data_IF_252874989934
#
_entry.id   IF_252874989934
#
_cell.length_a   1.000
_cell.length_b   1.000
_cell.length_c   1.000
_cell.angle_alpha   90.00
_cell.angle_beta   90.00
_cell.angle_gamma   90.00
#
_symmetry.space_group_name_H-M   'P 1'
#
loop_
_entity.id
_entity.type
_entity.pdbx_description
1 polymer ?
#
# COMPACT_ATOMS: atom_id res chain seq x y z
N UNK A 1 -5.91 -8.21 6.62
CA UNK A 1 -6.30 -7.24 7.33
C UNK A 1 -6.01 -5.93 6.56
N UNK A 2 -6.52 -5.12 6.41
CA UNK A 2 -6.09 -3.50 6.39
C UNK A 2 -6.76 -2.77 7.07
N UNK A 3 -6.58 -1.93 7.44
CA UNK A 3 -7.11 -0.93 9.22
C UNK A 3 -6.50 0.64 8.43
N UNK A 4 -7.72 1.27 8.21
CA UNK A 4 -7.17 2.71 8.42
C UNK A 4 -7.72 3.36 9.29
N UNK A 5 -7.01 4.68 9.99
CA UNK A 5 -7.59 5.05 11.11
C UNK A 5 -7.33 6.64 11.13
N UNK A 6 -8.44 7.24 10.34
CA UNK A 6 -8.80 8.79 10.66
C UNK A 6 -9.50 9.12 11.93
N UNK A 7 -8.45 9.89 12.07
CA UNK A 7 -7.99 10.57 13.31
C UNK A 7 -8.17 12.51 13.30
N UNK A 8 -9.23 12.89 13.21
CA UNK A 8 -9.00 14.09 13.78
C UNK A 8 -8.15 14.54 14.76
N UNK A 9 -7.53 15.69 14.32
CA UNK A 9 -6.40 16.11 15.35
C UNK A 9 -6.02 15.58 16.31
N UNK A 10 -4.86 15.12 16.50
CA UNK A 10 -4.60 14.29 17.53
C UNK A 10 -4.25 15.55 18.75
N UNK A 11 -4.68 16.36 19.42
CA UNK A 11 -4.16 17.21 20.46
C UNK A 11 -3.71 16.23 21.43
N UNK A 12 -2.52 16.77 22.34
CA UNK A 12 -1.98 16.75 23.26
C UNK A 12 -2.71 16.42 24.59
N UNK A 13 -4.07 16.52 24.50
CA UNK A 13 -5.47 16.65 25.77
C UNK A 13 -5.70 15.26 26.10
N UNK A 14 -6.27 14.31 24.63
CA UNK A 14 -6.69 13.23 24.92
C UNK A 14 -6.05 12.17 24.88
N UNK A 15 -5.17 11.33 26.53
CA UNK A 15 -4.54 10.42 26.53
C UNK A 15 -5.45 9.29 27.62
N UNK A 16 -6.27 9.57 27.58
CA UNK A 16 -7.11 8.08 28.21
C UNK A 16 -8.50 7.73 27.61
N UNK A 17 -8.68 7.04 26.64
CA UNK A 17 -8.72 5.68 25.88
C UNK A 17 -8.32 5.05 25.18
N UNK A 18 -7.25 4.02 25.46
CA UNK A 18 -7.23 2.89 24.06
C UNK A 18 -7.74 1.53 24.50
N UNK A 19 -9.26 2.18 24.96
CA UNK A 19 -10.71 0.83 25.26
C UNK A 19 -11.30 1.85 24.70
N UNK A 20 -12.25 1.37 23.84
CA UNK A 20 -13.84 2.15 22.94
C UNK A 20 -14.00 3.44 22.33
N UNK A 21 -13.39 3.12 20.99
CA UNK A 21 -13.97 3.12 19.77
C UNK A 21 -13.24 2.87 18.58
N UNK A 22 -12.85 1.54 18.44
CA UNK A 22 -12.26 0.66 17.00
C UNK A 22 -13.49 0.72 15.89
N UNK A 23 -13.37 1.57 15.48
CA UNK A 23 -14.36 1.63 14.01
C UNK A 23 -13.66 1.05 13.27
N UNK A 24 -14.15 -0.20 13.13
CA UNK A 24 -13.47 -1.24 11.69
C UNK A 24 -14.55 -0.90 10.54
N UNK A 25 -14.01 -0.11 9.76
CA UNK A 25 -14.57 0.04 8.08
C UNK A 25 -14.04 -1.05 7.38
N UNK A 26 -14.74 -2.28 7.85
CA UNK A 26 -15.04 -3.29 6.54
C UNK A 26 -15.56 -2.71 5.36
N UNK A 27 -14.63 -2.95 4.18
CA UNK A 27 -15.38 -2.53 2.92
C UNK A 27 -15.47 -3.85 1.99
N UNK A 28 -16.89 -3.88 2.00
CA UNK A 28 -17.93 -5.13 1.34
C UNK A 28 -17.67 -4.89 -0.36
N UNK A 29 -17.24 -5.71 -1.24
CA UNK A 29 -17.26 -5.23 -2.47
C UNK A 29 -18.71 -5.81 -3.14
N UNK A 30 -19.84 -4.86 -3.85
CA UNK A 30 -20.63 -5.25 -4.31
C UNK A 30 -21.03 -5.43 -5.73
N UNK A 31 -21.12 -7.08 -5.80
CA UNK A 31 -21.34 -7.45 -7.07
C UNK A 31 -22.72 -6.60 -7.59
N UNK A 32 -22.26 -5.76 -8.62
CA UNK A 32 -23.49 -5.48 -9.66
C UNK A 32 -22.96 -6.52 -11.08
N UNK A 33 -24.16 -6.97 -10.98
CA UNK A 33 -24.58 -7.89 -12.39
C UNK A 33 -24.26 -7.21 -13.76
N UNK A 34 -23.13 -8.30 -14.26
CA UNK A 34 -22.98 -8.18 -15.90
C UNK A 34 -24.29 -8.06 -16.44
N UNK A 35 -24.66 -7.20 -17.22
CA UNK A 35 -25.62 -7.17 -18.08
C UNK A 35 -24.88 -7.60 -19.50
N UNK A 36 -25.80 -9.13 -19.74
CA UNK A 36 -25.24 -10.14 -21.12
C UNK A 36 -25.80 -9.01 -22.00
N UNK A 37 -25.35 -9.15 -22.92
CA UNK A 37 -25.88 -8.54 -24.74
C UNK A 37 -25.84 -9.82 -25.48
N UNK A 38 -27.00 -9.58 -25.73
CA UNK A 38 -28.03 -10.58 -26.75
C UNK A 38 -27.43 -11.15 -27.96
N UNK A 39 -27.55 -11.96 -28.62
CA UNK A 39 -26.74 -12.21 -29.35
C UNK A 39 -27.67 -12.58 -30.73
N UNK A 40 -27.86 -11.77 -31.55
CA UNK A 40 -28.32 -11.38 -33.02
C UNK A 40 -27.35 -12.20 -33.92
N UNK A 41 -27.76 -12.83 -34.92
CA UNK A 41 -27.11 -13.43 -35.90
C UNK A 41 -26.85 -12.57 -37.01
N UNK A 42 -25.60 -12.59 -37.82
CA UNK A 42 -25.78 -12.61 -39.15
C UNK A 42 -24.55 -13.28 -39.76
N UNK A 43 -25.21 -14.04 -40.71
CA UNK A 43 -23.88 -15.23 -41.85
C UNK A 43 -22.84 -13.81 -42.73
N UNK A 44 -21.96 -14.71 -43.17
CA UNK A 44 -21.40 -14.45 -44.42
C UNK A 44 -19.74 -15.06 -44.21
N UNK A 45 -19.13 -15.84 -44.89
CA UNK A 45 -18.26 -15.96 -45.92
C UNK A 45 -16.70 -16.08 -44.76
N UNK A 46 -16.52 -17.52 -44.86
CA UNK A 46 -15.05 -18.10 -44.84
C UNK A 46 -13.64 -17.32 -45.78
N UNK A 47 -12.91 -16.54 -45.48
CA UNK A 47 -11.76 -16.62 -46.04
C UNK A 47 -10.38 -17.21 -45.62
N UNK A 48 -10.01 -17.72 -45.96
CA UNK A 48 -8.32 -18.86 -45.31
C UNK A 48 -7.27 -17.08 -45.20
N UNK A 49 -6.38 -16.80 -44.29
CA UNK A 49 -5.45 -15.78 -44.58
C UNK A 49 -4.34 -16.75 -44.79
N UNK A 50 -3.40 -15.47 -45.87
CA UNK A 50 -2.92 -16.52 -46.49
C UNK A 50 -1.00 -16.46 -45.44
N UNK A 51 -0.05 -17.52 -46.24
CA UNK A 51 1.09 -18.12 -45.46
C UNK A 51 1.99 -17.08 -44.69
N UNK A 52 1.87 -15.81 -44.62
CA UNK A 52 2.87 -14.14 -44.32
C UNK A 52 2.61 -13.95 -42.60
N UNK A 53 1.20 -14.84 -42.32
CA UNK A 53 1.01 -14.77 -40.20
C UNK A 53 2.16 -15.16 -39.07
N UNK A 54 3.06 -16.02 -39.87
CA UNK A 54 4.15 -16.84 -39.08
C UNK A 54 5.35 -16.08 -38.42
N UNK A 55 5.76 -15.19 -38.58
CA UNK A 55 6.70 -14.24 -38.34
C UNK A 55 7.06 -12.44 -37.49
N UNK A 56 5.82 -13.09 -36.08
CA UNK A 56 6.38 -12.08 -34.86
C UNK A 56 6.25 -12.61 -33.90
N UNK A 57 6.66 -13.59 -33.38
CA UNK A 57 6.71 -13.94 -32.38
C UNK A 57 8.22 -13.60 -31.61
N UNK A 58 8.23 -12.39 -31.30
CA UNK A 58 9.31 -11.72 -30.97
C UNK A 58 8.81 -11.28 -29.56
N UNK A 59 9.35 -12.08 -28.82
CA UNK A 59 10.07 -11.61 -27.52
C UNK A 59 9.24 -10.66 -26.49
N UNK A 60 8.17 -11.22 -26.03
CA UNK A 60 7.91 -10.16 -24.45
C UNK A 60 8.53 -11.05 -23.35
N UNK A 61 9.68 -10.58 -22.87
CA UNK A 61 10.24 -10.55 -21.32
C UNK A 61 9.43 -10.30 -20.19
N UNK A 62 8.64 -10.88 -20.11
CA UNK A 62 7.71 -10.39 -18.93
C UNK A 62 9.01 -9.63 -17.44
N UNK A 63 8.60 -8.16 -17.71
CA UNK A 63 9.13 -7.79 -16.31
C UNK A 63 8.03 -7.67 -15.42
N UNK A 64 8.88 -8.52 -14.54
CA UNK A 64 8.45 -8.64 -13.04
C UNK A 64 7.75 -7.23 -12.61
N UNK A 65 6.67 -7.23 -12.90
CA UNK A 65 5.92 -5.67 -12.09
C UNK A 65 5.91 -5.52 -10.68
N UNK A 66 6.24 -4.53 -9.61
CA UNK A 66 5.91 -5.06 -8.40
C UNK A 66 4.24 -4.85 -7.79
N UNK A 67 4.47 -5.81 -7.50
CA UNK A 67 2.91 -6.12 -6.77
C UNK A 67 2.48 -5.05 -6.19
N UNK A 68 1.16 -4.65 -7.18
CA UNK A 68 0.08 -3.53 -6.62
C UNK A 68 -0.90 -3.69 -5.03
N UNK A 69 -1.26 -3.12 -4.19
CA UNK A 69 -1.52 -3.72 -3.17
C UNK A 69 -2.75 -3.61 -3.39
N UNK A 70 -3.75 -4.83 -3.56
CA UNK A 70 -4.98 -4.80 -3.71
C UNK A 70 -6.25 -3.81 -2.94
N UNK A 71 -5.98 -2.93 -1.92
CA UNK A 71 -6.60 -1.72 -1.50
C UNK A 71 -5.82 -0.73 -1.09
N UNK A 72 -4.63 -0.34 -1.82
CA UNK A 72 -3.81 0.75 -1.39
C UNK A 72 -5.20 1.86 -1.68
N UNK A 73 -5.44 2.17 -2.85
CA UNK A 73 -6.09 3.54 -3.27
C UNK A 73 -7.35 3.87 -1.91
N UNK A 74 -8.02 2.39 -1.93
CA UNK A 74 -9.11 2.88 -0.74
C UNK A 74 -8.77 3.16 0.78
N UNK A 75 -7.62 2.60 0.79
CA UNK A 75 -7.00 2.81 2.31
C UNK A 75 -6.14 4.22 2.21
N UNK A 76 -5.60 4.95 1.01
CA UNK A 76 -5.17 6.13 0.83
C UNK A 76 -6.02 7.54 0.60
N UNK A 77 -7.38 7.23 0.14
CA UNK A 77 -8.34 8.04 0.04
C UNK A 77 -9.14 7.95 1.26
N UNK A 78 -9.21 7.13 2.21
CA UNK A 78 -9.63 7.01 3.64
C UNK A 78 -8.70 7.93 4.44
N UNK A 79 -7.52 7.43 4.20
CA UNK A 79 -6.84 8.22 4.88
C UNK A 79 -6.44 9.86 5.05
N UNK A 80 -7.28 10.21 3.77
CA UNK A 80 -7.66 11.90 3.46
C UNK A 80 -5.77 12.83 3.15
N UNK A 81 -5.02 11.91 2.42
CA UNK A 81 -3.82 12.64 2.42
C UNK A 81 -3.66 13.92 1.99
N UNK A 82 -3.10 14.96 2.51
CA UNK A 82 -3.16 16.66 1.97
C UNK A 82 -1.71 16.66 1.98
N UNK A 83 -1.75 18.14 1.45
CA UNK A 83 -0.36 18.92 1.34
C UNK A 83 0.21 19.46 2.43
N UNK A 84 1.53 18.89 2.88
CA UNK A 84 2.21 19.45 4.39
C UNK A 84 1.55 17.94 5.46
N UNK A 85 0.66 17.03 5.38
CA UNK A 85 0.45 16.36 6.40
C UNK A 85 1.78 15.46 6.74
N UNK A 86 1.76 15.41 7.92
CA UNK A 86 2.37 13.69 8.81
C UNK A 86 1.58 12.57 9.13
N UNK A 87 2.17 11.73 8.31
CA UNK A 87 1.38 10.64 8.00
C UNK A 87 2.45 9.01 8.80
N UNK A 88 1.50 8.15 9.49
CA UNK A 88 2.66 7.09 9.81
C UNK A 88 2.41 6.22 9.11
N UNK A 89 3.63 5.04 8.16
CA UNK A 89 3.18 4.26 7.58
C UNK A 89 3.93 2.66 8.61
N UNK A 90 2.85 2.54 9.22
CA UNK A 90 3.07 1.30 10.57
C UNK A 90 3.80 0.06 9.89
N UNK A 91 3.43 -0.41 8.87
CA UNK A 91 4.00 -1.74 8.43
C UNK A 91 5.19 -1.75 6.52
N UNK A 92 5.95 -0.38 6.75
CA UNK A 92 6.35 0.10 5.62
C UNK A 92 6.51 -1.10 4.49
N UNK A 93 7.34 -2.73 4.68
CA UNK A 93 7.46 -3.57 3.80
C UNK A 93 7.99 -2.79 2.51
N UNK A 94 7.57 -3.19 1.55
CA UNK A 94 8.50 -2.38 0.41
C UNK A 94 8.01 -1.02 0.45
N UNK A 95 7.13 -0.02 0.92
CA UNK A 95 7.14 0.89 0.93
C UNK A 95 5.83 1.84 0.05
N UNK A 96 4.91 0.38 -0.19
CA UNK A 96 4.25 0.57 -1.31
C UNK A 96 3.06 1.80 -1.04
N UNK A 97 2.72 2.14 0.42
CA UNK A 97 1.80 3.47 1.02
C UNK A 97 2.91 4.33 1.20
N UNK A 98 3.85 4.12 2.08
CA UNK A 98 4.96 5.55 2.07
C UNK A 98 5.06 6.65 0.77
N UNK A 99 4.92 5.54 -0.34
CA UNK A 99 5.20 6.20 -1.67
C UNK A 99 3.53 6.81 -2.18
N UNK A 100 2.91 5.98 -2.07
CA UNK A 100 1.40 6.95 -2.26
C UNK A 100 1.00 7.66 -1.66
N UNK A 101 1.27 8.05 -0.22
CA UNK A 101 0.86 8.98 0.79
C UNK A 101 2.07 9.91 0.12
N UNK A 102 3.17 9.72 -0.04
CA UNK A 102 4.42 10.86 -0.16
C UNK A 102 4.36 11.28 -2.12
N UNK A 103 3.32 11.07 -2.93
CA UNK A 103 3.01 11.38 -3.85
C UNK A 103 2.36 12.72 -3.86
N UNK A 104 1.72 13.19 -2.26
CA UNK A 104 1.47 14.11 -2.22
C UNK A 104 2.26 15.80 -1.53
N UNK A 105 2.17 16.48 -2.71
CA UNK A 105 3.27 17.20 -1.95
C UNK A 105 3.76 17.83 -0.61
N UNK A 106 4.78 17.67 -0.13
CA UNK A 106 5.49 18.39 1.17
C UNK A 106 4.72 17.24 2.33
N UNK A 107 3.83 16.68 2.43
CA UNK A 107 4.12 15.24 2.98
C UNK A 107 5.18 15.02 3.90
N UNK A 108 5.09 14.67 5.09
CA UNK A 108 6.52 13.90 6.09
C UNK A 108 5.94 12.43 6.84
N UNK A 109 6.47 11.38 5.98
CA UNK A 109 5.89 10.26 6.57
C UNK A 109 7.24 9.68 8.23
N UNK A 110 6.48 9.16 8.99
CA UNK A 110 7.49 8.61 9.20
C UNK A 110 6.98 6.69 9.44
N UNK A 111 8.10 5.94 8.71
CA UNK A 111 7.69 4.70 8.39
C UNK A 111 8.06 3.65 9.56
N UNK A 112 7.95 2.75 9.85
CA UNK A 112 7.79 1.76 10.64
C UNK A 112 8.22 0.26 9.90
N UNK A 113 9.33 -0.27 10.31
CA UNK A 113 9.10 -2.04 10.02
C UNK A 113 9.69 -2.48 10.69
N UNK A 114 9.91 -3.62 11.42
CA UNK A 114 10.43 -4.74 11.86
C UNK A 114 11.23 -5.78 11.58
N UNK A 115 11.32 -5.57 10.34
CA UNK A 115 11.87 -6.57 9.36
C UNK A 115 13.17 -5.60 8.87
N UNK A 116 14.67 -5.88 9.29
CA UNK A 116 15.36 -5.32 8.86
C UNK A 116 16.12 -5.48 7.50
N UNK A 117 15.23 -6.68 7.09
CA UNK A 117 15.54 -6.11 5.65
C UNK A 117 14.90 -5.20 4.83
N UNK A 118 13.20 -5.18 5.01
CA UNK A 118 12.94 -4.15 4.66
C UNK A 118 13.51 -2.35 4.91
N UNK A 119 13.94 -2.52 6.19
CA UNK A 119 14.77 -1.38 6.44
C UNK A 119 15.56 -0.70 5.49
N UNK A 120 16.88 -2.10 5.32
CA UNK A 120 17.53 -1.80 4.44
C UNK A 120 17.29 -1.41 3.49
N UNK A 121 16.49 -2.12 2.91
CA UNK A 121 16.19 -1.79 1.28
C UNK A 121 15.46 -0.53 1.00
N UNK A 122 14.22 0.01 2.35
CA UNK A 122 13.89 1.11 2.60
C UNK A 122 14.94 2.65 1.79
N UNK A 123 16.12 2.53 2.44
CA UNK A 123 16.90 3.48 2.54
C UNK A 123 16.94 4.16 0.96
N UNK A 124 17.05 3.73 -0.03
CA UNK A 124 16.89 4.01 -1.14
C UNK A 124 15.97 4.98 -1.14
N UNK A 125 14.54 4.60 -0.94
CA UNK A 125 13.33 5.71 -0.87
C UNK A 125 13.58 6.83 0.16
N UNK A 126 14.54 6.73 1.23
CA UNK A 126 14.83 7.57 2.09
C UNK A 126 15.52 8.66 1.63
N UNK A 127 16.50 8.45 0.73
CA UNK A 127 17.40 9.13 0.68
C UNK A 127 16.88 10.02 -0.96
N UNK A 128 15.57 9.27 -1.68
CA UNK A 128 14.85 9.82 -2.59
C UNK A 128 14.02 10.80 -2.42
N UNK A 129 13.55 10.85 -1.08
CA UNK A 129 12.81 11.44 -0.48
C UNK A 129 13.23 12.86 0.34
N UNK A 130 14.79 13.12 0.49
CA UNK A 130 14.89 14.02 0.39
C UNK A 130 14.89 14.65 2.06
N UNK A 131 14.53 13.86 3.00
CA UNK A 131 14.14 14.50 4.71
C UNK A 131 12.68 14.28 4.61
N UNK A 132 11.95 14.17 3.96
CA UNK A 132 10.64 13.97 3.90
C UNK A 132 10.21 12.71 4.23
N UNK A 133 11.25 11.67 4.16
CA UNK A 133 10.66 10.11 4.83
C UNK A 133 11.65 9.81 6.26
N UNK A 134 11.15 9.48 7.18
CA UNK A 134 12.00 8.80 8.45
C UNK A 134 12.00 7.76 8.32
N UNK A 135 12.25 6.54 7.90
CA UNK A 135 12.25 4.78 8.00
C UNK A 135 12.81 4.36 9.43
N UNK A 136 12.17 4.04 10.19
CA UNK A 136 12.64 3.21 11.88
C UNK A 136 12.56 1.84 11.81
N UNK A 137 14.05 1.19 12.42
CA UNK A 137 13.75 -0.40 12.45
C UNK A 137 12.90 -0.78 13.64
N UNK A 138 11.80 -0.79 13.99
CA UNK A 138 10.93 -0.83 15.28
C UNK A 138 9.78 -1.44 14.70
N UNK A 139 8.92 -1.54 15.66
CA UNK A 139 7.61 -2.50 16.16
C UNK A 139 6.47 -1.32 16.22
N UNK A 140 5.49 -1.75 15.10
CA UNK A 140 4.17 -0.69 15.67
C UNK A 140 3.72 -0.27 16.72
N UNK A 141 3.82 -1.37 17.27
CA UNK A 141 3.46 -1.11 19.13
C UNK A 141 4.42 -0.47 19.61
N UNK A 142 5.51 0.18 18.91
CA UNK A 142 6.22 1.32 20.24
C UNK A 142 6.19 2.56 18.81
N UNK A 143 4.99 2.55 18.25
CA UNK A 143 4.87 3.77 17.27
C UNK A 143 4.68 5.22 17.87
N UNK A 144 3.95 5.38 19.36
CA UNK A 144 3.63 6.44 20.29
C UNK A 144 5.33 6.70 20.94
N UNK A 145 6.02 6.11 21.23
CA UNK A 145 7.27 6.44 21.99
C UNK A 145 7.91 7.14 20.98
N UNK A 146 8.40 6.61 19.94
CA UNK A 146 8.96 6.62 18.59
C UNK A 146 8.45 8.05 17.99
N UNK A 147 7.07 8.39 17.44
CA UNK A 147 6.65 9.29 17.16
C UNK A 147 6.64 10.76 18.19
N UNK A 148 7.16 10.68 19.56
CA UNK A 148 7.22 11.52 20.52
C UNK A 148 8.75 11.78 20.54
N UNK A 149 9.11 10.80 20.80
CA UNK A 149 11.31 10.90 20.53
C UNK A 149 11.36 11.58 19.13
N UNK A 150 11.18 11.30 18.07
CA UNK A 150 10.88 12.59 16.88
C UNK A 150 10.51 13.19 16.80
N UNK A 151 9.68 14.10 17.62
CA UNK A 151 8.66 15.07 17.40
C UNK A 151 7.85 15.83 16.62
N UNK A 152 7.45 13.83 16.14
CA UNK A 152 6.48 14.04 14.55
C UNK A 152 5.40 13.88 15.11
N UNK A 153 4.59 14.17 16.11
CA UNK A 153 3.52 14.73 16.44
C UNK A 153 3.18 16.70 16.21
N UNK A 154 1.44 17.14 15.71
CA UNK A 154 0.17 16.23 15.93
C UNK A 154 0.63 15.29 14.18
N UNK A 155 -0.19 14.08 14.32
CA UNK A 155 -0.05 13.79 13.36
C UNK A 155 -2.00 13.70 12.32
N UNK A 156 -1.75 13.62 11.29
CA UNK A 156 -2.71 13.53 10.44
C UNK A 156 -3.58 12.32 9.96
N UNK A 157 -2.83 11.42 10.53
CA UNK A 157 -2.91 9.36 9.76
C UNK A 157 -2.03 8.62 10.03
N UNK A 158 -2.33 7.48 10.55
CA UNK A 158 -2.00 5.98 10.45
C UNK A 158 -2.16 4.91 9.70
N UNK A 159 -1.64 4.44 9.23
CA UNK A 159 -2.00 3.44 7.97
C UNK A 159 -1.30 2.06 7.99
N UNK A 160 -2.11 0.88 8.27
CA UNK A 160 -1.52 -0.47 9.00
C UNK A 160 -2.47 -1.39 8.12
N UNK A 161 -0.85 -2.07 7.26
CA UNK A 161 -1.09 -2.99 6.18
C UNK A 161 -0.92 -4.68 7.27
N UNK A 162 -2.10 -4.82 7.93
CA UNK A 162 -1.56 -6.09 8.82
C UNK A 162 -1.91 -7.25 8.01
N UNK A 163 -0.71 -7.79 7.64
CA UNK A 163 -0.58 -9.17 6.49
C UNK A 163 0.82 -9.66 6.65
N UNK A 164 1.22 -10.71 5.61
CA UNK A 164 2.25 -11.08 5.19
C UNK A 164 2.40 -10.41 3.65
N UNK A 165 3.39 -10.11 3.56
CA UNK A 165 3.71 -9.57 2.12
C UNK A 165 4.26 -10.65 0.89
N UNK A 166 3.92 -10.59 -0.20
CA UNK A 166 4.60 -11.78 -0.88
C UNK A 166 6.03 -11.81 -1.18
N UNK A 167 6.87 -10.99 -0.30
CA UNK A 167 8.34 -11.40 -0.25
C UNK A 167 8.52 -11.90 0.66
N UNK A 168 8.08 -12.12 1.94
CA UNK A 168 7.93 -12.88 3.12
C UNK A 168 7.63 -14.67 2.27
N UNK A 169 6.83 -14.88 1.44
CA UNK A 169 6.36 -16.01 0.79
C UNK A 169 6.96 -16.47 -0.34
N UNK A 170 7.92 -15.06 -1.16
CA UNK A 170 8.63 -15.80 -2.09
C UNK A 170 10.20 -16.15 -1.43
N UNK A 171 10.86 -15.89 -0.52
CA UNK A 171 11.82 -16.65 0.24
C UNK A 171 11.18 -17.71 1.06
N UNK A 172 11.82 -18.97 0.50
CA UNK A 172 11.15 -19.93 0.89
C UNK A 172 11.85 -20.60 1.86
N UNK A 173 13.38 -19.82 2.34
CA UNK A 173 13.84 -19.51 3.97
C UNK A 173 13.55 -19.12 5.05
N UNK A 174 12.22 -18.59 4.55
CA UNK A 174 11.76 -17.76 5.78
C UNK A 174 10.58 -18.17 6.31
N UNK A 175 9.83 -19.68 6.11
CA UNK A 175 9.14 -20.67 6.41
C UNK A 175 8.05 -20.47 6.34
N UNK A 176 7.61 -19.30 4.85
CA UNK A 176 6.01 -19.03 4.99
C UNK A 176 5.51 -19.73 3.67
N UNK A 177 6.28 -20.68 3.18
CA UNK A 177 5.81 -21.67 2.00
C UNK A 177 5.78 -23.20 2.35
N UNK A 178 4.97 -23.61 2.64
CA UNK A 178 4.58 -25.62 2.77
C UNK A 178 4.31 -26.38 1.57
#
# INVERSE_FOLDING_TARGET
MKAVAEFGAWRPACFRRLAGFMSIQTAQPQLSRLDEPELAGRTASRRRPSRVARRLVRSMRMTSAPHIPVLREEAIAALGVHRGGRYIDATFGAGGYTRAIMAQPETRVLAFDRDQTAVKAGQALVDEMRGRLTLVEARFSQLEDVARAQSFAPLDGVVFDIGVSSMQFDQAARGFSF
#
